data_IF_178590003075
#
_entry.id   IF_178590003075
#
_cell.length_a   1.000
_cell.length_b   1.000
_cell.length_c   1.000
_cell.angle_alpha   90.00
_cell.angle_beta   90.00
_cell.angle_gamma   90.00
#
_symmetry.space_group_name_H-M   'P 1'
#
loop_
_entity.id
_entity.type
_entity.pdbx_description
1 polymer ?
#
# COMPACT_ATOMS: atom_id res chain seq x y z
N UNK A 1 2.04 1.12 -17.53
CA UNK A 1 1.87 -0.27 -18.56
C UNK A 1 0.76 -0.41 -19.01
N UNK A 2 0.68 -0.37 -20.29
CA UNK A 2 -1.13 -0.52 -21.16
C UNK A 2 -1.23 -2.22 -20.96
N UNK A 3 -1.89 -2.52 -21.19
CA UNK A 3 -2.51 -4.17 -20.82
C UNK A 3 -1.30 -4.69 -21.97
N UNK A 4 -1.39 -4.62 -23.01
CA UNK A 4 -0.31 -5.10 -24.47
C UNK A 4 1.30 -5.05 -23.64
N UNK A 5 1.65 -3.86 -23.10
CA UNK A 5 2.92 -4.21 -22.64
C UNK A 5 3.04 -5.01 -21.27
N UNK A 6 2.06 -5.32 -20.50
CA UNK A 6 2.26 -5.79 -19.41
C UNK A 6 2.93 -7.56 -19.84
N UNK A 7 2.22 -8.18 -20.52
CA UNK A 7 2.16 -9.23 -21.51
C UNK A 7 3.80 -9.42 -21.38
N UNK A 8 3.95 -8.32 -22.41
CA UNK A 8 5.52 -8.48 -23.14
C UNK A 8 6.36 -7.90 -21.95
N UNK A 9 6.33 -7.42 -20.93
CA UNK A 9 7.28 -7.52 -19.69
C UNK A 9 7.26 -8.45 -18.61
N UNK A 10 6.08 -9.13 -18.53
CA UNK A 10 6.04 -10.39 -18.17
C UNK A 10 6.83 -11.67 -18.63
N UNK A 11 6.72 -11.74 -20.02
CA UNK A 11 7.87 -12.75 -20.34
C UNK A 11 9.15 -12.07 -20.64
N UNK A 12 9.96 -11.22 -20.70
CA UNK A 12 10.74 -10.30 -20.32
C UNK A 12 11.76 -11.02 -18.77
N UNK A 13 10.80 -10.67 -17.95
CA UNK A 13 11.01 -10.75 -16.75
C UNK A 13 11.01 -12.50 -15.98
N UNK A 14 10.36 -13.38 -16.67
CA UNK A 14 10.31 -14.66 -16.33
C UNK A 14 11.35 -15.46 -17.35
N UNK A 15 11.65 -14.49 -18.36
CA UNK A 15 12.82 -15.38 -19.17
C UNK A 15 14.23 -15.05 -18.19
N UNK A 16 14.29 -13.73 -17.92
CA UNK A 16 15.91 -13.41 -16.94
C UNK A 16 16.63 -14.05 -15.94
N UNK A 17 17.58 -14.35 -16.18
CA UNK A 17 18.24 -15.46 -14.59
C UNK A 17 18.54 -14.91 -13.97
N UNK A 18 18.76 -12.98 -13.72
CA UNK A 18 19.09 -12.81 -12.57
C UNK A 18 17.78 -11.01 -12.86
N UNK A 19 17.29 -11.23 -11.65
CA UNK A 19 16.01 -10.20 -11.28
C UNK A 19 16.61 -9.40 -10.10
N UNK A 20 16.47 -8.05 -9.86
CA UNK A 20 16.85 -7.16 -9.31
C UNK A 20 15.42 -6.72 -8.81
N UNK A 21 15.94 -5.95 -7.37
CA UNK A 21 14.36 -4.77 -7.02
C UNK A 21 13.72 -4.08 -7.52
N UNK A 22 14.58 -3.43 -8.61
CA UNK A 22 13.41 -2.49 -9.69
C UNK A 22 12.50 -3.57 -10.47
N UNK A 23 13.15 -4.25 -11.00
CA UNK A 23 12.54 -5.21 -12.25
C UNK A 23 11.19 -5.86 -11.54
N UNK A 24 11.48 -6.28 -9.95
CA UNK A 24 10.36 -6.83 -9.40
C UNK A 24 9.11 -6.13 -9.35
N UNK A 25 9.31 -4.47 -8.67
CA UNK A 25 8.76 -3.34 -8.51
C UNK A 25 8.02 -3.00 -9.62
N UNK A 26 9.04 -3.21 -11.03
CA UNK A 26 8.11 -2.85 -12.45
C UNK A 26 7.23 -3.47 -12.49
N UNK A 27 7.30 -4.61 -12.42
CA UNK A 27 5.81 -6.00 -12.83
C UNK A 27 5.39 -5.93 -11.97
N UNK A 28 5.31 -5.72 -10.24
CA UNK A 28 4.24 -5.64 -9.26
C UNK A 28 3.33 -4.41 -9.89
N UNK A 29 3.88 -2.99 -10.00
CA UNK A 29 3.34 -1.83 -10.04
C UNK A 29 2.51 -1.91 -11.84
N UNK A 30 3.48 -2.85 -12.44
CA UNK A 30 2.27 -2.70 -14.02
C UNK A 30 1.34 -3.99 -13.76
N UNK A 31 1.32 -5.30 -13.09
CA UNK A 31 0.21 -5.75 -12.53
C UNK A 31 -1.14 -4.94 -11.67
N UNK A 32 -0.54 -4.25 -10.74
CA UNK A 32 -1.59 -3.36 -10.03
C UNK A 32 -2.46 -2.14 -11.25
N UNK A 33 -1.42 -1.43 -11.94
CA UNK A 33 -1.96 -0.83 -13.29
C UNK A 33 -3.17 -1.34 -13.82
N UNK A 34 -2.90 -2.68 -13.99
CA UNK A 34 -4.07 -3.12 -15.21
C UNK A 34 -5.01 -4.22 -13.75
N UNK A 35 -5.37 -3.73 -12.72
CA UNK A 35 -6.48 -4.59 -12.01
C UNK A 35 -5.79 -5.98 -11.96
N UNK A 36 -4.40 -6.46 -12.12
CA UNK A 36 -3.91 -7.95 -11.53
C UNK A 36 -3.44 -7.96 -10.15
N UNK A 37 -4.12 -7.16 -9.13
CA UNK A 37 -3.38 -7.49 -7.90
C UNK A 37 -3.04 -8.34 -7.15
N UNK A 38 -3.63 -9.86 -7.46
CA UNK A 38 -2.84 -10.86 -6.54
C UNK A 38 -1.63 -11.47 -7.81
N UNK A 39 -1.66 -11.11 -8.69
CA UNK A 39 -0.24 -11.40 -9.69
C UNK A 39 0.81 -10.47 -8.89
N UNK A 40 0.74 -9.23 -8.61
CA UNK A 40 1.61 -8.18 -8.14
C UNK A 40 1.71 -9.18 -6.91
N UNK A 41 1.46 -9.57 -5.64
CA UNK A 41 1.41 -10.29 -4.43
C UNK A 41 2.22 -11.86 -5.02
N UNK A 42 2.26 -12.41 -5.92
CA UNK A 42 2.88 -13.25 -6.31
C UNK A 42 4.47 -12.66 -6.50
N UNK A 43 4.22 -11.77 -7.30
CA UNK A 43 5.48 -11.28 -7.60
C UNK A 43 6.86 -10.70 -6.76
N UNK A 44 5.73 -10.14 -5.65
CA UNK A 44 6.27 -10.02 -4.28
C UNK A 44 6.81 -10.85 -3.06
N UNK A 45 5.78 -12.35 -3.45
CA UNK A 45 6.92 -13.13 -2.86
C UNK A 45 7.33 -13.96 -3.32
N UNK A 46 7.98 -13.49 -4.42
CA UNK A 46 9.47 -13.59 -4.92
C UNK A 46 10.46 -12.98 -4.96
N UNK A 47 10.20 -12.22 -3.38
CA UNK A 47 11.48 -10.79 -3.38
C UNK A 47 11.66 -11.24 -2.05
N UNK A 48 12.79 -12.33 -1.64
CA UNK A 48 13.79 -12.39 -0.90
C UNK A 48 14.10 -11.20 0.23
N UNK A 49 13.96 -10.29 0.10
CA UNK A 49 14.68 -8.75 0.45
C UNK A 49 14.38 -7.76 0.49
N UNK A 50 12.42 -7.53 0.58
CA UNK A 50 12.15 -6.41 -0.67
C UNK A 50 12.47 -4.81 0.23
N UNK A 51 12.97 -3.83 -0.17
CA UNK A 51 12.84 -2.79 0.09
C UNK A 51 11.47 -1.84 0.11
N UNK A 52 11.62 -0.51 0.45
CA UNK A 52 10.85 0.10 0.67
C UNK A 52 9.37 0.32 -0.54
N UNK A 53 10.22 0.38 -1.49
CA UNK A 53 9.38 0.61 -2.56
C UNK A 53 8.47 -0.91 -2.96
N UNK A 54 8.88 -2.17 -2.93
CA UNK A 54 8.34 -3.51 -3.11
C UNK A 54 7.07 -3.64 -2.07
N UNK A 55 6.98 -3.25 -0.86
CA UNK A 55 6.31 -3.24 0.45
C UNK A 55 5.33 -2.11 0.13
N UNK A 56 6.12 -0.83 -0.25
CA UNK A 56 4.70 0.23 -0.81
C UNK A 56 3.90 -0.30 -1.97
N UNK A 57 4.17 -1.37 -2.83
CA UNK A 57 3.51 -1.80 -4.06
C UNK A 57 2.80 -2.93 -3.68
N UNK A 58 3.33 -4.22 -2.83
CA UNK A 58 2.83 -4.87 -2.06
C UNK A 58 1.13 -4.19 -1.17
N UNK A 59 1.47 -3.15 -0.51
CA UNK A 59 0.40 -2.67 0.31
C UNK A 59 -0.40 -1.74 -0.52
N UNK A 60 -0.37 -1.48 -1.86
CA UNK A 60 -1.23 -0.95 -3.01
C UNK A 60 -1.92 -2.01 -3.28
N UNK A 61 -1.51 -3.05 -3.81
CA UNK A 61 -1.88 -4.45 -4.53
C UNK A 61 -3.25 -4.69 -3.08
N UNK A 62 -2.64 -5.42 -1.97
CA UNK A 62 -3.72 -5.19 -1.27
C UNK A 62 -4.92 -4.49 -0.55
N UNK A 63 -4.97 -3.19 -0.84
CA UNK A 63 -5.80 -1.79 -1.39
C UNK A 63 -6.71 -2.37 -2.13
N UNK A 64 -5.91 -3.05 -3.36
CA UNK A 64 -6.88 -3.10 -4.46
C UNK A 64 -7.90 -4.33 -4.40
N UNK A 65 -7.48 -5.36 -3.79
CA UNK A 65 -8.27 -6.34 -3.47
C UNK A 65 -9.13 -6.51 -2.21
N UNK A 66 -9.49 -5.99 -1.26
CA UNK A 66 -10.13 -5.48 -0.32
C UNK A 66 -10.45 -6.90 0.12
N UNK A 67 -10.11 -7.82 0.55
CA UNK A 67 -9.88 -8.47 1.33
C UNK A 67 -9.34 -9.20 2.38
N UNK A 68 -10.18 -10.06 3.57
CA UNK A 68 -9.28 -10.52 4.71
C UNK A 68 -7.97 -11.09 4.33
N UNK A 69 -7.67 -12.00 3.73
CA UNK A 69 -6.70 -12.22 3.28
C UNK A 69 -5.44 -11.50 3.29
N UNK A 70 -5.49 -10.37 2.40
CA UNK A 70 -5.30 -9.03 2.24
C UNK A 70 -4.18 -8.53 3.25
N UNK A 71 -6.10 -8.27 4.02
CA UNK A 71 -5.54 -8.02 5.49
C UNK A 71 -4.76 -8.33 6.16
N UNK A 72 -4.88 -9.59 6.30
CA UNK A 72 -3.44 -10.55 7.38
C UNK A 72 -2.62 -10.57 6.50
N UNK A 73 -1.80 -10.26 5.10
CA UNK A 73 -0.53 -10.21 4.68
C UNK A 73 -0.45 -8.67 4.97
N UNK A 74 -1.15 -7.68 5.05
CA UNK A 74 -0.50 -6.37 5.28
C UNK A 74 -0.18 -6.33 6.62
N UNK A 75 -0.86 -6.76 7.67
CA UNK A 75 -0.54 -7.03 8.73
C UNK A 75 0.87 -7.74 9.96
N UNK A 76 0.57 -8.73 8.63
CA UNK A 76 2.53 -9.95 9.00
C UNK A 76 3.59 -9.15 8.41
N UNK A 77 3.56 -8.48 7.38
CA UNK A 77 4.66 -7.73 6.24
C UNK A 77 4.92 -6.47 7.26
N UNK A 78 3.92 -5.85 7.73
CA UNK A 78 4.04 -4.67 8.69
C UNK A 78 4.93 -4.70 9.64
N UNK A 79 4.81 -5.66 10.42
CA UNK A 79 5.13 -6.30 11.63
C UNK A 79 6.95 -6.22 11.77
N UNK A 80 7.05 -6.99 9.75
CA UNK A 80 8.55 -6.94 9.46
C UNK A 80 9.19 -5.91 9.34
N UNK A 81 8.59 -5.12 8.58
CA UNK A 81 9.19 -3.78 7.90
C UNK A 81 9.73 -3.24 9.42
N UNK A 82 11.58 -2.38 9.10
CA UNK A 82 12.37 -1.78 9.61
C UNK A 82 12.05 -0.59 10.02
N UNK A 83 11.95 -0.34 11.16
CA UNK A 83 11.55 0.94 12.15
C UNK A 83 12.12 2.25 11.11
N UNK A 84 12.99 2.07 10.69
CA UNK A 84 13.65 3.20 10.04
C UNK A 84 12.67 3.27 8.64
N UNK A 85 11.59 2.75 8.06
CA UNK A 85 11.10 2.89 6.75
C UNK A 85 9.56 3.33 7.56
N UNK A 86 9.39 3.70 8.54
CA UNK A 86 8.20 4.03 9.14
C UNK A 86 8.08 5.49 9.08
N UNK A 87 9.25 6.29 8.73
CA UNK A 87 9.98 8.06 8.11
C UNK A 87 9.43 8.30 7.03
N UNK A 88 9.39 6.98 6.21
CA UNK A 88 8.55 7.57 4.70
C UNK A 88 7.35 7.22 4.49
N UNK A 89 6.54 8.81 4.21
CA UNK A 89 5.25 9.13 4.04
C UNK A 89 4.37 8.41 3.04
N UNK A 90 5.21 8.07 1.93
CA UNK A 90 4.64 7.08 1.22
C UNK A 90 4.30 5.28 1.43
N UNK A 91 4.94 5.07 1.89
CA UNK A 91 5.04 3.85 2.98
C UNK A 91 3.99 3.91 3.67
N UNK A 92 3.36 4.42 4.98
CA UNK A 92 2.71 5.14 5.55
C UNK A 92 1.42 5.34 5.29
N UNK A 93 1.43 6.10 4.04
CA UNK A 93 0.04 6.29 3.23
C UNK A 93 -0.12 4.69 2.63
N UNK A 94 0.54 4.28 1.48
CA UNK A 94 0.05 2.95 1.48
C UNK A 94 -0.28 2.06 2.43
N UNK A 95 -0.15 2.01 3.72
CA UNK A 95 -0.33 1.12 4.85
C UNK A 95 -1.78 1.72 5.61
N UNK A 96 -1.78 2.79 5.55
CA UNK A 96 -3.18 3.45 5.95
C UNK A 96 -3.83 2.78 4.93
N UNK A 97 -4.02 3.09 4.28
CA UNK A 97 -4.84 3.14 2.45
C UNK A 97 -5.75 1.22 2.43
N UNK A 98 -4.30 0.09 3.02
CA UNK A 98 -4.70 -0.78 2.84
C UNK A 98 -5.46 -1.61 3.74
N UNK A 99 -4.83 -0.59 5.26
CA UNK A 99 -5.93 -1.38 6.55
C UNK A 99 -7.33 -0.54 6.22
N UNK A 100 -7.66 0.48 5.75
CA UNK A 100 -8.71 0.86 5.86
C UNK A 100 -9.75 0.34 4.61
N UNK A 101 -8.85 0.28 3.87
CA UNK A 101 -9.54 -0.59 2.47
C UNK A 101 -9.79 -2.19 2.74
N UNK A 102 -9.25 -2.96 3.81
CA UNK A 102 -8.99 -4.11 3.86
C UNK A 102 -10.10 -4.25 5.23
N UNK A 103 -10.28 -2.98 5.82
CA UNK A 103 -11.22 -3.18 7.38
C UNK A 103 -10.64 -2.88 8.09
N UNK A 104 -9.59 -2.65 8.38
CA UNK A 104 -8.95 -2.29 9.73
C UNK A 104 -8.41 -1.16 10.21
N UNK A 105 -10.10 -0.28 10.53
CA UNK A 105 -9.97 1.04 10.71
C UNK A 105 -9.35 1.70 11.87
N UNK A 106 -9.18 0.94 13.62
CA UNK A 106 -8.97 0.83 14.46
C UNK A 106 -7.24 1.10 14.45
N UNK A 107 -6.56 0.14 13.46
CA UNK A 107 -5.06 0.09 13.39
C UNK A 107 -4.67 0.98 12.81
N UNK A 108 -5.66 1.92 11.53
CA UNK A 108 -5.05 3.01 10.38
C UNK A 108 -5.42 4.07 11.23
N UNK A 109 -6.11 4.25 12.06
CA UNK A 109 -6.33 5.32 13.01
C UNK A 109 -5.35 5.26 13.97
N UNK A 110 -4.72 4.45 14.68
CA UNK A 110 -3.97 4.15 15.84
C UNK A 110 -2.15 4.75 14.63
N UNK A 111 -2.08 4.26 13.59
CA UNK A 111 -0.70 4.25 12.87
C UNK A 111 -1.51 6.71 12.15
N UNK A 112 -2.18 6.51 12.16
CA UNK A 112 -2.13 8.11 11.74
C UNK A 112 -2.10 9.12 12.74
N UNK A 113 -2.49 8.91 13.90
CA UNK A 113 -2.62 9.75 14.82
C UNK A 113 -0.87 9.41 15.30
N UNK A 114 -0.58 8.33 15.51
CA UNK A 114 0.99 8.07 15.92
C UNK A 114 2.02 8.38 14.87
N UNK A 115 1.68 8.78 13.73
CA UNK A 115 2.70 9.61 13.07
C UNK A 115 2.93 10.81 13.15
N UNK A 116 4.73 10.77 13.53
CA UNK A 116 5.15 12.53 13.39
C UNK A 116 5.05 13.25 12.74
N UNK A 117 5.10 12.86 11.17
CA UNK A 117 4.39 13.83 10.19
C UNK A 117 3.55 13.43 9.38
N UNK A 118 2.45 14.10 9.05
CA UNK A 118 1.29 13.73 8.20
C UNK A 118 1.07 14.72 7.13
N UNK A 119 1.19 13.92 5.68
CA UNK A 119 1.26 14.51 4.49
C UNK A 119 -0.30 14.50 3.76
N UNK A 120 -0.79 15.32 3.20
CA UNK A 120 -1.78 15.77 2.45
C UNK A 120 -2.14 14.23 2.30
N UNK A 121 -1.81 13.41 1.26
CA UNK A 121 -2.02 11.91 1.31
C UNK A 121 -2.48 10.74 2.13
N UNK A 122 -2.02 11.32 3.26
CA UNK A 122 -2.43 10.66 4.88
C UNK A 122 -3.78 10.87 5.15
N UNK A 123 -4.03 12.15 5.72
CA UNK A 123 -5.22 12.61 5.03
C UNK A 123 -6.68 12.34 4.35
N UNK A 124 -5.85 12.17 2.86
CA UNK A 124 -6.98 11.80 2.17
C UNK A 124 -7.46 10.59 1.99
N UNK A 125 -6.49 9.23 2.45
CA UNK A 125 -6.44 7.83 2.77
C UNK A 125 -7.82 7.72 4.24
N UNK A 126 -7.78 8.40 5.12
CA UNK A 126 -8.58 8.26 6.01
C UNK A 126 -9.65 8.91 5.83
N UNK A 127 -9.99 9.88 5.60
CA UNK A 127 -11.14 10.66 4.73
C UNK A 127 -11.80 9.18 4.16
N UNK A 128 -11.42 8.68 2.79
CA UNK A 128 -11.96 8.02 1.92
C UNK A 128 -11.92 6.79 2.81
N UNK A 129 -11.49 6.16 3.39
CA UNK A 129 -12.24 5.46 4.38
C UNK A 129 -13.10 5.30 4.88
N UNK A 130 -12.78 6.26 6.10
CA UNK A 130 -14.00 6.89 6.83
C UNK A 130 -15.59 6.98 6.18
N UNK A 131 -15.43 7.70 5.00
CA UNK A 131 -16.43 7.87 3.95
C UNK A 131 -17.03 6.49 3.92
N UNK A 132 -16.28 5.59 3.45
CA UNK A 132 -16.60 4.63 2.83
C UNK A 132 -17.18 3.39 3.71
N UNK A 133 -16.99 3.82 5.46
CA UNK A 133 -17.65 3.06 6.53
C UNK A 133 -18.69 3.99 6.95
N UNK A 134 -18.71 5.04 6.58
CA UNK A 134 -20.21 5.72 6.76
C UNK A 134 -19.77 5.94 8.82
N UNK A 135 -18.76 6.31 9.24
CA UNK A 135 -18.35 6.72 10.21
C UNK A 135 -17.65 8.14 10.84
N UNK A 136 -18.60 8.67 10.58
CA UNK A 136 -18.76 10.51 10.44
C UNK A 136 -18.00 11.13 11.33
N UNK A 137 -18.37 10.39 12.72
CA UNK A 137 -17.47 11.41 14.00
C UNK A 137 -15.73 11.57 13.76
N UNK A 138 -14.93 11.12 13.17
CA UNK A 138 -14.05 11.20 12.56
C UNK A 138 -13.55 11.93 11.70
N UNK A 139 -14.42 12.24 10.61
CA UNK A 139 -14.55 13.08 9.66
C UNK A 139 -14.22 14.79 10.12
N UNK A 140 -14.77 15.18 10.63
CA UNK A 140 -15.05 16.80 11.55
C UNK A 140 -13.50 16.86 12.38
N UNK A 141 -12.76 15.98 12.82
CA UNK A 141 -11.72 15.83 13.62
C UNK A 141 -10.58 15.76 12.66
N UNK A 142 -10.77 14.29 11.62
CA UNK A 142 -9.13 15.04 10.88
C UNK A 142 -9.49 16.01 10.28
N UNK A 143 -10.57 16.53 9.55
CA UNK A 143 -10.52 18.22 8.89
C UNK A 143 -9.84 18.73 9.36
N UNK A 144 -9.89 19.30 10.82
CA UNK A 144 -9.87 19.72 11.58
C UNK A 144 -8.14 20.40 11.52
N UNK A 145 -7.45 18.89 12.00
CA UNK A 145 -6.08 18.89 11.77
C UNK A 145 -5.07 19.39 10.50
N UNK A 146 -6.11 18.95 9.43
CA UNK A 146 -5.63 19.37 7.97
C UNK A 146 -5.56 20.86 7.94
N UNK A 147 -6.71 21.24 8.26
CA UNK A 147 -6.37 22.85 8.03
C UNK A 147 -5.74 23.39 9.39
N UNK A 148 -5.03 23.15 10.24
CA UNK A 148 -4.05 24.06 11.52
C UNK A 148 -2.81 23.54 10.63
N UNK A 149 -2.58 22.73 10.05
CA UNK A 149 -1.24 22.59 8.94
C UNK A 149 -1.00 23.43 7.59
N UNK A 150 -1.71 24.63 7.16
CA UNK A 150 -1.65 25.27 6.27
C UNK A 150 -1.88 26.82 6.81
#
# INVERSE_FOLDING_TARGET
>A
MKCGDVAHAELLFYSSKEKVLPMYGAMMKGYIQNNLPDKAINVFNEVESPDEVNINLLFNACAQLKTKEALNLVKKVSKEIPKSFYSNPHLLTSLLDALMKCGDVAHAESLFYSSKEKVLPMYGAMMKGINRLNIYDNVELIMSQLFISF
#
